data_IF_079034807150
#
_entry.id   IF_079034807150
#
_cell.length_a   1.000
_cell.length_b   1.000
_cell.length_c   1.000
_cell.angle_alpha   90.00
_cell.angle_beta   90.00
_cell.angle_gamma   90.00
#
_symmetry.space_group_name_H-M   'P 1'
#
loop_
_entity.id
_entity.type
_entity.pdbx_description
1 polymer ?
#
# COMPACT_ATOMS: atom_id res chain seq x y z
N UNK A 1 5.78 11.40 34.81
CA UNK A 1 4.47 10.90 34.79
C UNK A 1 4.79 10.69 33.11
N UNK A 2 5.20 9.53 32.49
CA UNK A 2 4.53 9.95 30.82
C UNK A 2 3.80 10.45 30.24
N UNK A 3 3.74 11.64 29.81
CA UNK A 3 2.02 11.80 29.33
C UNK A 3 1.75 11.34 28.41
N UNK A 4 0.27 10.66 28.93
CA UNK A 4 -0.52 9.79 28.23
C UNK A 4 -0.64 10.46 26.57
N UNK A 5 -1.04 9.89 25.91
CA UNK A 5 -1.68 9.96 24.79
C UNK A 5 -3.03 10.54 24.74
N UNK A 6 -3.09 11.79 24.35
CA UNK A 6 -4.25 12.81 24.24
C UNK A 6 -3.96 13.39 23.23
N UNK A 7 -5.19 14.69 22.99
CA UNK A 7 -4.83 15.59 21.92
C UNK A 7 -3.95 16.05 21.75
N UNK A 8 -3.10 17.18 22.78
CA UNK A 8 -2.07 17.71 23.05
C UNK A 8 -0.89 17.11 22.80
N UNK A 9 -0.75 15.88 22.98
CA UNK A 9 0.18 14.97 23.18
C UNK A 9 0.75 14.65 21.76
N UNK A 10 -0.51 14.40 20.69
CA UNK A 10 -0.50 14.12 19.29
C UNK A 10 -0.53 15.56 18.79
N UNK A 11 -0.83 16.75 18.79
CA UNK A 11 -0.73 17.83 17.90
C UNK A 11 0.92 17.98 18.19
N UNK A 12 1.50 18.04 19.23
CA UNK A 12 3.03 18.33 19.83
C UNK A 12 3.52 16.89 18.81
N UNK A 13 3.61 15.72 18.96
CA UNK A 13 4.00 14.84 17.75
C UNK A 13 3.89 15.16 16.62
N UNK A 14 2.87 15.28 15.58
CA UNK A 14 2.50 15.46 14.63
C UNK A 14 3.21 17.27 13.83
N UNK A 15 3.32 17.91 14.96
CA UNK A 15 4.09 19.30 14.85
C UNK A 15 5.37 19.37 14.70
N UNK A 16 6.14 18.50 15.43
CA UNK A 16 7.34 17.88 15.41
C UNK A 16 7.90 17.19 14.26
N UNK A 17 6.69 16.87 13.42
CA UNK A 17 6.87 15.84 12.30
C UNK A 17 7.02 16.83 11.30
N UNK A 18 5.97 17.99 10.92
CA UNK A 18 6.13 18.49 10.27
C UNK A 18 7.58 19.32 10.60
N UNK A 19 8.34 19.71 11.04
CA UNK A 19 8.94 20.29 11.50
C UNK A 19 10.35 19.96 11.06
N UNK A 20 10.65 18.02 10.56
CA UNK A 20 11.49 18.08 10.03
C UNK A 20 11.91 18.45 8.77
N UNK A 21 13.58 18.14 8.12
CA UNK A 21 14.12 18.58 6.61
C UNK A 21 13.10 18.00 6.14
N UNK A 22 12.49 18.87 4.78
CA UNK A 22 11.89 18.33 3.82
C UNK A 22 10.69 18.00 3.73
N UNK A 23 9.48 18.30 5.26
CA UNK A 23 8.44 17.64 5.82
C UNK A 23 7.85 19.13 5.30
N UNK A 24 6.50 19.36 4.59
CA UNK A 24 6.19 20.42 4.29
C UNK A 24 4.54 20.53 5.40
N UNK A 25 3.97 19.05 6.06
CA UNK A 25 3.01 18.87 5.98
C UNK A 25 2.96 17.50 6.61
N UNK A 26 1.99 17.76 7.67
CA UNK A 26 1.75 15.96 8.13
C UNK A 26 0.49 16.08 8.82
N UNK A 27 -0.40 14.85 8.85
CA UNK A 27 -1.75 14.82 9.07
C UNK A 27 -1.63 13.10 10.20
N UNK A 28 -2.14 13.14 11.26
CA UNK A 28 -2.29 11.64 11.58
C UNK A 28 -3.78 11.46 12.67
N UNK A 29 -4.26 10.09 12.32
CA UNK A 29 -5.26 9.98 13.02
C UNK A 29 -5.50 8.96 13.55
N UNK A 30 -5.58 8.76 15.28
CA UNK A 30 -5.50 7.83 15.81
C UNK A 30 -7.01 7.66 16.73
N UNK A 31 -7.53 6.21 16.37
CA UNK A 31 -8.90 5.45 17.13
C UNK A 31 -8.33 4.03 18.14
N UNK A 32 -9.32 4.28 18.66
CA UNK A 32 -9.40 2.43 19.17
C UNK A 32 -10.17 1.73 18.32
N UNK A 33 -10.43 0.39 19.08
CA UNK A 33 -11.20 -0.18 18.19
C UNK A 33 -12.88 -0.40 18.87
N UNK A 34 -12.86 0.32 19.81
CA UNK A 34 -14.37 0.82 20.35
C UNK A 34 -14.49 2.43 19.95
N UNK A 35 -13.90 3.47 19.71
CA UNK A 35 -13.64 4.61 19.50
C UNK A 35 -13.84 5.18 20.69
N UNK A 36 -13.32 4.14 21.96
CA UNK A 36 -13.24 5.17 23.04
C UNK A 36 -12.04 6.33 23.22
N UNK A 37 -11.04 6.43 22.23
CA UNK A 37 -10.19 7.04 21.75
C UNK A 37 -10.33 7.26 20.06
N UNK A 38 -10.61 8.62 19.71
CA UNK A 38 -10.31 9.05 18.42
C UNK A 38 -9.97 10.53 18.07
N UNK A 39 -8.79 10.41 17.61
CA UNK A 39 -7.89 11.85 18.07
C UNK A 39 -7.41 11.68 16.40
N UNK A 40 -7.08 13.17 15.80
CA UNK A 40 -7.20 13.86 14.72
C UNK A 40 -5.83 14.81 15.10
N UNK A 41 -4.84 14.93 14.62
CA UNK A 41 -4.12 16.31 14.26
C UNK A 41 -3.43 16.62 13.01
N UNK A 42 -3.33 17.47 12.51
CA UNK A 42 -2.34 18.05 11.36
C UNK A 42 -1.70 19.29 11.45
N UNK A 43 -0.31 19.71 11.07
CA UNK A 43 0.23 20.74 10.84
C UNK A 43 1.10 20.74 9.74
N UNK A 44 1.94 22.15 9.06
CA UNK A 44 2.02 22.75 8.43
C UNK A 44 1.08 22.88 7.03
N UNK A 45 1.95 22.10 5.89
CA UNK A 45 0.64 22.59 4.87
C UNK A 45 -0.48 21.96 4.84
N UNK A 46 -1.02 20.56 5.64
CA UNK A 46 -1.85 19.84 6.06
C UNK A 46 -2.77 20.26 6.90
N UNK A 47 -3.73 20.00 6.58
CA UNK A 47 -5.21 19.78 7.59
C UNK A 47 -5.63 18.95 7.65
N UNK A 48 -6.11 18.26 9.07
CA UNK A 48 -7.50 17.21 9.05
C UNK A 48 -7.79 16.84 7.84
N UNK A 49 -8.79 16.80 7.03
CA UNK A 49 -9.56 17.05 6.21
C UNK A 49 -8.44 16.54 4.77
N UNK A 50 -7.33 17.15 4.87
CA UNK A 50 -6.45 17.20 3.41
C UNK A 50 -6.66 15.78 2.70
N UNK A 51 -6.59 16.00 1.58
CA UNK A 51 -6.71 14.71 0.70
C UNK A 51 -5.32 14.55 0.04
N UNK A 52 -4.70 13.24 0.26
CA UNK A 52 -3.08 12.63 -0.27
C UNK A 52 -3.30 11.70 -0.90
N UNK A 53 -1.86 11.72 -1.96
CA UNK A 53 -2.02 10.23 -2.30
C UNK A 53 -1.14 9.67 -1.90
N UNK A 54 -2.28 8.46 -1.39
CA UNK A 54 -1.92 7.06 -0.05
C UNK A 54 -0.46 6.39 -0.82
N UNK A 55 -0.32 6.52 -1.89
CA UNK A 55 0.85 5.45 -2.65
C UNK A 55 0.37 3.56 -2.66
N UNK A 56 1.41 3.03 -2.00
CA UNK A 56 1.16 1.68 -1.58
C UNK A 56 0.07 1.31 -0.87
N UNK A 57 -0.76 2.44 0.26
CA UNK A 57 -1.69 1.84 0.79
C UNK A 57 -2.83 1.22 -0.14
N UNK A 58 -2.69 1.79 -1.68
CA UNK A 58 -3.60 1.35 -2.58
C UNK A 58 -3.65 -0.68 -2.74
N UNK A 59 -2.85 -0.98 -2.47
CA UNK A 59 -2.57 -2.88 -2.00
C UNK A 59 -3.40 -3.24 -1.17
N UNK A 60 -3.97 -2.54 0.34
CA UNK A 60 -4.51 -2.72 0.81
C UNK A 60 -6.09 -3.12 0.10
N UNK A 61 -6.74 -2.16 -0.18
CA UNK A 61 -7.97 -2.04 -1.06
C UNK A 61 -8.23 -2.81 -2.24
N UNK A 62 -6.93 -3.01 -3.04
CA UNK A 62 -7.29 -4.27 -4.36
C UNK A 62 -6.85 -5.55 -3.31
N UNK A 63 -6.22 -5.81 -2.59
CA UNK A 63 -6.36 -7.08 -1.38
C UNK A 63 -7.77 -7.32 -0.61
N UNK A 64 -8.33 -6.10 -0.62
CA UNK A 64 -9.95 -6.43 0.23
C UNK A 64 -10.65 -6.87 -1.08
N UNK A 65 -10.77 -6.62 -2.13
CA UNK A 65 -11.37 -7.11 -3.20
C UNK A 65 -11.33 -8.39 -3.70
N UNK A 66 -9.82 -8.72 -3.90
CA UNK A 66 -9.77 -10.24 -4.04
C UNK A 66 -10.00 -11.01 -2.87
N UNK A 67 -9.88 -10.57 -1.51
CA UNK A 67 -10.21 -11.70 -0.13
C UNK A 67 -11.88 -11.49 -0.22
N UNK A 68 -12.61 -10.38 -1.11
CA UNK A 68 -13.98 -10.41 -1.03
C UNK A 68 -14.45 -11.70 -2.16
N UNK A 69 -14.04 -11.37 -3.12
CA UNK A 69 -13.97 -12.33 -4.56
C UNK A 69 -14.40 -14.09 -3.93
N UNK A 70 -12.80 -13.85 -3.20
CA UNK A 70 -12.38 -15.44 -2.42
C UNK A 70 -13.71 -16.12 -1.61
N UNK A 71 -14.19 -15.29 -0.70
CA UNK A 71 -15.05 -15.42 0.04
C UNK A 71 -16.48 -15.31 -0.51
N UNK A 72 -16.65 -15.10 -2.03
CA UNK A 72 -17.57 -15.10 -2.59
C UNK A 72 -17.87 -16.36 -3.39
N UNK A 73 -16.64 -17.54 -3.54
CA UNK A 73 -16.33 -18.16 -4.41
C UNK A 73 -16.71 -18.38 -5.67
N UNK A 74 -15.99 -17.10 -6.06
CA UNK A 74 -15.80 -16.14 -7.45
C UNK A 74 -14.05 -16.67 -7.96
N UNK A 75 -13.18 -17.10 -6.91
CA UNK A 75 -11.95 -17.56 -7.15
C UNK A 75 -11.55 -18.27 -6.19
N UNK A 76 -10.18 -19.14 -6.27
CA UNK A 76 -9.45 -19.51 -4.67
C UNK A 76 -7.81 -18.97 -5.19
N UNK A 77 -7.32 -18.58 -3.68
CA UNK A 77 -5.76 -18.21 -3.87
C UNK A 77 -5.04 -18.94 -4.43
N UNK A 78 -5.38 -20.13 -4.31
CA UNK A 78 -4.11 -21.04 -5.28
C UNK A 78 -4.76 -21.31 -6.22
N UNK A 79 -5.49 -20.80 -7.48
CA UNK A 79 -5.47 -20.71 -8.68
C UNK A 79 -5.05 -20.21 -9.28
N UNK A 80 -4.75 -20.57 -10.81
CA UNK A 80 -3.54 -20.06 -11.90
C UNK A 80 -3.88 -18.90 -12.04
N UNK A 81 -3.25 -17.92 -12.38
CA UNK A 81 -3.26 -16.66 -12.78
C UNK A 81 -4.21 -16.30 -14.70
N UNK A 82 -3.54 -17.75 -14.80
CA UNK A 82 -3.57 -18.11 -16.38
C UNK A 82 -5.34 -18.75 -16.34
N UNK A 83 -6.12 -18.70 -15.37
CA UNK A 83 -7.74 -18.86 -15.34
C UNK A 83 -8.46 -17.72 -15.61
N UNK A 84 -7.38 -16.39 -15.51
CA UNK A 84 -8.57 -15.16 -15.05
C UNK A 84 -7.77 -14.32 -16.47
N UNK A 85 -6.60 -14.68 -16.75
CA UNK A 85 -6.23 -13.56 -17.90
C UNK A 85 -6.00 -14.19 -18.79
N UNK A 86 -5.83 -13.43 -20.15
CA UNK A 86 -5.49 -13.29 -21.53
C UNK A 86 -4.17 -14.20 -21.76
N UNK A 87 -4.45 -15.48 -22.28
CA UNK A 87 -2.80 -16.20 -23.11
C UNK A 87 -1.68 -15.11 -23.34
N UNK A 88 -2.25 -13.99 -23.76
CA UNK A 88 -1.00 -12.97 -24.32
C UNK A 88 -0.47 -12.34 -23.06
N UNK A 89 -0.82 -11.74 -22.14
CA UNK A 89 -0.67 -11.53 -20.44
C UNK A 89 0.15 -12.36 -19.88
N UNK A 90 -0.24 -13.70 -20.14
CA UNK A 90 0.13 -14.85 -19.15
C UNK A 90 1.80 -15.42 -19.93
N UNK A 91 1.65 -15.74 -21.29
CA UNK A 91 3.11 -15.64 -22.18
C UNK A 91 4.28 -15.27 -21.48
N UNK A 92 5.31 -15.83 -21.24
CA UNK A 92 6.57 -15.18 -21.35
C UNK A 92 6.40 -14.24 -19.79
N UNK A 93 5.10 -14.02 -19.17
CA UNK A 93 5.46 -13.25 -18.41
C UNK A 93 6.17 -13.42 -17.01
N UNK A 94 6.66 -15.18 -16.73
CA UNK A 94 8.01 -15.16 -15.33
C UNK A 94 8.54 -16.41 -16.29
N UNK A 95 9.74 -15.82 -17.10
CA UNK A 95 10.77 -16.40 -17.47
C UNK A 95 12.34 -16.26 -16.22
N UNK A 96 12.73 -17.32 -15.45
CA UNK A 96 13.77 -17.12 -14.90
C UNK A 96 14.46 -18.16 -14.94
N UNK A 97 15.71 -17.83 -15.66
CA UNK A 97 17.17 -18.88 -16.27
C UNK A 97 16.91 -19.69 -17.23
N UNK A 98 16.21 -19.12 -18.17
CA UNK A 98 16.13 -20.25 -19.57
C UNK A 98 14.55 -20.83 -19.17
N UNK A 99 13.68 -21.08 -17.92
CA UNK A 99 12.91 -22.02 -17.62
C UNK A 99 11.52 -20.77 -17.54
N UNK A 100 10.40 -21.28 -18.20
CA UNK A 100 9.13 -20.80 -18.27
C UNK A 100 8.43 -20.70 -16.92
N UNK A 101 7.61 -20.27 -16.04
CA UNK A 101 7.22 -19.90 -14.72
C UNK A 101 5.95 -19.80 -14.91
N UNK A 102 5.42 -19.10 -16.18
CA UNK A 102 3.97 -18.30 -15.80
C UNK A 102 2.81 -18.88 -15.68
N UNK A 103 2.88 -20.25 -16.30
CA UNK A 103 1.18 -20.83 -15.55
C UNK A 103 1.75 -21.59 -14.51
N UNK A 104 2.73 -21.23 -13.80
CA UNK A 104 3.09 -21.63 -12.03
C UNK A 104 2.89 -20.96 -11.48
N UNK A 105 1.80 -19.11 -11.93
CA UNK A 105 2.17 -18.57 -11.04
C UNK A 105 0.31 -18.52 -10.51
N UNK A 106 0.59 -18.52 -9.41
CA UNK A 106 -1.23 -18.20 -8.87
C UNK A 106 -1.27 -17.33 -7.90
N UNK A 107 -2.64 -16.70 -7.93
CA UNK A 107 -3.20 -15.51 -7.22
C UNK A 107 -2.48 -15.00 -5.75
N UNK A 108 -2.68 -16.34 -4.87
CA UNK A 108 -1.17 -16.31 -3.48
C UNK A 108 -0.18 -15.96 -3.80
N UNK A 109 0.99 -16.28 -4.79
CA UNK A 109 1.90 -15.79 -5.40
C UNK A 109 1.99 -14.04 -5.49
N UNK A 110 0.80 -13.69 -6.31
CA UNK A 110 0.74 -11.95 -6.16
C UNK A 110 0.76 -11.24 -4.72
N UNK A 111 -0.33 -11.95 -4.13
CA UNK A 111 -0.91 -11.56 -2.68
C UNK A 111 0.08 -11.58 -2.08
N UNK A 112 1.01 -12.72 -1.72
CA UNK A 112 1.84 -12.47 -0.95
C UNK A 112 3.30 -12.39 -1.37
N UNK A 113 3.16 -11.54 -2.81
CA UNK A 113 5.10 -11.39 -2.85
C UNK A 113 5.83 -11.80 -2.68
N UNK A 114 5.76 -13.34 -3.53
CA UNK A 114 6.19 -14.66 -3.50
C UNK A 114 6.35 -14.64 -5.26
N UNK A 115 5.94 -13.99 -5.82
CA UNK A 115 5.56 -14.43 -7.60
C UNK A 115 6.96 -14.57 -8.30
N UNK A 116 8.26 -13.65 -7.43
CA UNK A 116 9.34 -13.35 -8.14
C UNK A 116 9.47 -12.72 -9.29
N UNK A 117 8.28 -11.85 -9.77
CA UNK A 117 8.41 -11.12 -10.50
C UNK A 117 9.16 -9.80 -9.69
N UNK A 118 9.68 -9.25 -11.44
CA UNK A 118 10.54 -7.54 -11.42
C UNK A 118 9.43 -6.33 -10.82
N UNK A 119 9.39 -5.67 -10.28
CA UNK A 119 8.91 -4.51 -10.71
C UNK A 119 8.92 -3.58 -11.39
N UNK A 120 8.29 -3.17 -12.01
CA UNK A 120 8.58 -2.48 -12.87
C UNK A 120 8.63 -0.75 -12.63
N UNK A 121 8.55 -0.73 -11.66
CA UNK A 121 8.67 0.78 -10.78
C UNK A 121 9.92 0.85 -10.66
N UNK A 122 10.49 0.23 -9.99
CA UNK A 122 11.93 0.13 -8.96
C UNK A 122 13.20 -0.49 -9.21
N UNK A 123 12.64 -1.74 -9.63
CA UNK A 123 13.43 -2.28 -10.48
C UNK A 123 14.28 -1.63 -11.91
N UNK A 124 15.18 -2.55 -11.88
CA UNK A 124 16.15 -2.13 -13.95
C UNK A 124 15.25 -2.76 -15.11
N UNK A 125 14.85 -1.68 -15.96
CA UNK A 125 14.04 -2.37 -17.30
C UNK A 125 15.37 -2.42 -17.94
N UNK A 126 14.96 -2.72 -18.93
CA UNK A 126 15.59 -3.59 -20.03
C UNK A 126 16.87 -2.32 -20.23
N UNK A 127 16.34 -1.20 -20.71
CA UNK A 127 17.11 -0.15 -20.78
C UNK A 127 17.94 0.67 -19.97
N UNK A 128 17.73 0.03 -18.73
CA UNK A 128 18.86 0.02 -17.60
C UNK A 128 18.08 1.19 -16.48
N UNK A 129 16.85 1.70 -17.21
CA UNK A 129 16.21 2.84 -15.95
C UNK A 129 15.50 1.90 -15.05
N UNK A 130 15.37 3.33 -14.19
CA UNK A 130 14.07 2.69 -13.52
C UNK A 130 12.99 4.32 -13.57
N UNK A 131 11.35 3.64 -13.46
CA UNK A 131 10.55 4.59 -13.62
C UNK A 131 10.19 5.13 -12.53
N UNK A 132 10.73 4.64 -10.97
CA UNK A 132 10.78 5.85 -10.02
C UNK A 132 11.93 6.65 -9.76
N UNK A 133 13.12 6.18 -10.56
CA UNK A 133 13.94 7.34 -10.34
C UNK A 133 13.46 8.59 -11.48
N UNK A 134 13.14 7.88 -12.72
CA UNK A 134 12.67 8.82 -13.67
C UNK A 134 11.50 10.27 -13.07
N UNK A 135 10.60 9.48 -12.59
CA UNK A 135 9.53 10.22 -11.75
C UNK A 135 10.15 11.13 -10.86
N UNK A 136 11.05 10.79 -9.65
CA UNK A 136 11.81 11.21 -9.08
C UNK A 136 12.39 12.56 -9.71
N UNK A 137 12.60 12.70 -10.89
CA UNK A 137 13.95 13.49 -11.56
C UNK A 137 12.68 14.70 -12.03
N UNK A 138 11.46 14.51 -12.13
CA UNK A 138 10.46 15.09 -12.87
C UNK A 138 10.03 14.45 -13.85
N UNK A 139 10.36 13.44 -14.86
CA UNK A 139 9.79 12.97 -15.94
C UNK A 139 8.56 12.12 -15.67
N UNK A 140 7.30 12.86 -15.68
CA UNK A 140 6.13 12.48 -15.91
C UNK A 140 5.55 11.27 -17.02
N UNK A 141 5.69 10.04 -16.78
CA UNK A 141 5.04 9.52 -17.98
C UNK A 141 4.48 7.92 -17.56
N UNK A 142 2.80 8.22 -18.35
CA UNK A 142 1.98 6.90 -18.17
C UNK A 142 2.39 5.73 -18.10
N UNK A 143 2.06 4.68 -17.19
CA UNK A 143 2.11 3.19 -17.38
C UNK A 143 0.94 2.64 -17.18
N UNK A 144 0.24 2.61 -17.99
CA UNK A 144 -0.79 1.75 -18.63
C UNK A 144 -0.61 -0.15 -18.22
N UNK A 145 -1.37 -0.77 -17.53
CA UNK A 145 -0.99 -2.46 -17.82
C UNK A 145 -0.72 -3.10 -18.84
N UNK A 146 -0.89 -2.38 -20.02
CA UNK A 146 -0.02 -2.87 -21.32
C UNK A 146 1.21 -2.75 -21.40
N UNK A 147 1.70 -1.83 -21.01
CA UNK A 147 3.32 -1.03 -21.06
C UNK A 147 3.92 -1.95 -20.02
N UNK A 148 3.13 -2.28 -18.47
CA UNK A 148 3.71 -2.36 -17.54
C UNK A 148 3.84 -4.13 -17.95
N UNK A 149 2.81 -5.23 -18.26
CA UNK A 149 3.51 -6.21 -18.42
C UNK A 149 4.58 -6.48 -19.92
N UNK A 150 4.46 -5.59 -20.92
CA UNK A 150 5.53 -5.24 -22.01
C UNK A 150 6.93 -5.50 -21.19
N UNK A 151 6.76 -4.40 -20.11
CA UNK A 151 8.28 -4.49 -19.87
C UNK A 151 8.59 -5.24 -18.70
N UNK A 152 7.97 -6.01 -17.78
CA UNK A 152 7.88 -6.29 -17.26
C UNK A 152 8.71 -8.48 -17.54
N UNK A 153 7.75 -8.15 -19.18
CA UNK A 153 8.46 -9.48 -19.84
C UNK A 153 9.63 -9.80 -20.20
N UNK A 154 10.31 -8.37 -20.26
CA UNK A 154 12.10 -8.06 -20.86
C UNK A 154 12.34 -8.09 -19.46
N UNK A 155 12.23 -7.68 -18.09
CA UNK A 155 13.02 -7.43 -16.98
C UNK A 155 13.35 -8.91 -16.69
N UNK A 156 14.47 -8.86 -16.07
CA UNK A 156 15.20 -10.13 -15.06
C UNK A 156 13.92 -10.70 -13.64
N UNK A 157 13.61 -11.13 -13.98
CA UNK A 157 12.83 -12.06 -12.92
C UNK A 157 14.12 -12.86 -11.80
N UNK A 158 13.24 -12.72 -10.47
CA UNK A 158 14.32 -12.54 -9.12
C UNK A 158 14.47 -14.34 -8.75
N UNK A 159 13.26 -15.25 -8.65
CA UNK A 159 13.06 -16.64 -8.15
C UNK A 159 11.57 -16.99 -8.69
N UNK A 160 12.15 -18.51 -8.94
CA UNK A 160 10.61 -19.35 -9.38
C UNK A 160 9.34 -18.87 -8.45
N UNK A 161 8.00 -18.54 -8.87
CA UNK A 161 6.95 -18.35 -7.70
C UNK A 161 6.90 -19.49 -6.99
N UNK A 162 6.45 -19.13 -5.60
CA UNK A 162 6.52 -20.06 -4.30
C UNK A 162 7.85 -20.14 -3.60
N UNK A 163 8.54 -19.89 -4.52
CA UNK A 163 10.14 -20.49 -3.75
C UNK A 163 10.32 -20.01 -2.20
N UNK A 164 10.59 -20.97 -1.36
CA UNK A 164 10.56 -21.12 0.22
C UNK A 164 11.39 -20.30 0.77
N UNK A 165 11.17 -19.32 1.49
CA UNK A 165 11.93 -18.33 1.60
C UNK A 165 11.72 -16.80 1.02
N UNK A 166 11.80 -16.85 -0.06
CA UNK A 166 11.80 -15.52 -0.73
C UNK A 166 10.27 -15.21 -0.87
N UNK A 167 10.63 -13.42 -0.59
CA UNK A 167 9.49 -12.55 -1.58
C UNK A 167 10.67 -11.73 -1.93
N UNK A 168 9.58 -10.86 -2.66
CA UNK A 168 10.36 -9.56 -2.96
C UNK A 168 9.24 -8.53 -3.44
N UNK A 169 9.14 -7.18 -2.56
CA UNK A 169 7.90 -6.29 -3.20
C UNK A 169 8.24 -5.68 -4.41
N UNK A 170 7.01 -5.45 -5.22
CA UNK A 170 7.13 -4.83 -5.91
C UNK A 170 5.33 -5.17 -6.42
N UNK A 171 5.22 -3.66 -7.27
CA UNK A 171 3.92 -3.20 -7.55
C UNK A 171 3.15 -4.00 -8.80
N UNK A 172 4.13 -4.37 -9.70
CA UNK A 172 3.66 -5.15 -10.69
C UNK A 172 3.04 -6.40 -10.24
N UNK A 173 3.10 -7.02 -8.95
CA UNK A 173 2.20 -7.69 -8.21
C UNK A 173 0.55 -7.43 -8.28
N UNK A 174 0.36 -6.27 -7.76
CA UNK A 174 -0.93 -5.83 -7.75
C UNK A 174 -1.28 -4.69 -9.23
N UNK A 175 -0.87 -4.45 -9.73
CA UNK A 175 -1.14 -4.43 -11.14
C UNK A 175 -2.02 -5.83 -11.89
N UNK A 176 -1.29 -6.42 -11.51
CA UNK A 176 -1.84 -7.85 -12.36
C UNK A 176 -3.03 -8.35 -11.58
N UNK A 177 -3.24 -8.35 -10.31
CA UNK A 177 -4.18 -8.46 -9.55
C UNK A 177 -5.64 -7.71 -9.80
N UNK A 178 -5.42 -6.24 -10.32
CA UNK A 178 -6.20 -5.57 -10.94
C UNK A 178 -7.08 -6.13 -11.99
N UNK A 179 -5.82 -6.43 -13.24
CA UNK A 179 -6.33 -6.77 -14.35
C UNK A 179 -7.26 -8.41 -14.08
N UNK A 180 -7.26 -9.34 -12.78
CA UNK A 180 -7.68 -10.43 -12.31
C UNK A 180 -9.01 -10.00 -11.86
N UNK A 181 -8.96 -8.81 -11.27
CA UNK A 181 -10.36 -8.27 -10.85
C UNK A 181 -11.59 -7.74 -11.88
N UNK A 182 -10.46 -7.18 -13.11
CA UNK A 182 -11.52 -6.68 -13.74
C UNK A 182 -11.81 -7.33 -14.95
N UNK A 183 -11.13 -9.01 -15.19
CA UNK A 183 -12.00 -10.02 -15.80
C UNK A 183 -12.67 -11.07 -15.18
N UNK A 184 -12.88 -10.87 -13.65
CA UNK A 184 -13.72 -11.30 -12.68
C UNK A 184 -15.35 -10.94 -12.45
N UNK A 185 -15.02 -9.33 -12.29
CA UNK A 185 -15.71 -8.94 -12.60
C UNK A 185 -16.83 -8.25 -13.74
N UNK A 186 -16.01 -7.92 -14.77
CA UNK A 186 -16.16 -7.24 -15.96
C UNK A 186 -16.23 -5.83 -15.88
N UNK A 187 -15.77 -5.10 -14.72
CA UNK A 187 -15.79 -3.50 -14.88
C UNK A 187 -14.39 -3.12 -14.74
N UNK A 188 -14.20 -2.28 -14.99
CA UNK A 188 -12.61 -1.29 -14.73
C UNK A 188 -12.74 -1.71 -13.18
N UNK A 189 -11.16 -1.52 -12.49
CA UNK A 189 -10.61 -1.83 -11.37
C UNK A 189 -11.22 -0.75 -10.59
N UNK A 190 -11.38 0.71 -11.23
CA UNK A 190 -11.07 2.04 -11.01
C UNK A 190 -12.94 1.83 -10.36
N UNK A 191 -14.03 1.49 -11.14
CA UNK A 191 -15.18 1.76 -10.93
C UNK A 191 -15.32 0.40 -9.87
N UNK A 192 -14.91 -0.64 -9.83
CA UNK A 192 -14.91 -1.38 -8.74
C UNK A 192 -14.46 -1.20 -7.28
N UNK A 193 -13.39 -0.24 -7.66
CA UNK A 193 -12.78 0.56 -6.35
C UNK A 193 -13.80 1.65 -5.80
N UNK A 194 -14.26 2.24 -6.98
CA UNK A 194 -15.56 3.38 -6.85
C UNK A 194 -16.80 2.98 -5.76
N UNK A 195 -17.20 1.87 -6.27
CA UNK A 195 -18.11 0.93 -5.42
C UNK A 195 -17.76 0.65 -4.47
N UNK A 196 -16.83 0.38 -4.04
CA UNK A 196 -16.24 -0.14 -2.55
C UNK A 196 -16.40 1.36 -1.72
N UNK A 197 -15.49 2.34 -2.26
CA UNK A 197 -15.90 3.51 -1.50
C UNK A 197 -17.50 4.17 -1.08
N UNK A 198 -17.99 3.98 -2.04
CA UNK A 198 -19.59 4.22 -1.49
C UNK A 198 -20.14 3.66 -0.33
N UNK A 199 -19.92 1.84 -0.68
CA UNK A 199 -20.25 1.62 0.16
C UNK A 199 -20.07 1.71 1.54
N UNK A 200 -18.97 2.01 1.85
CA UNK A 200 -17.79 2.45 2.90
C UNK A 200 -18.30 3.87 3.16
N UNK A 201 -18.49 4.67 2.92
CA UNK A 201 -18.95 6.23 2.65
C UNK A 201 -17.58 6.77 2.39
N UNK A 202 -16.71 6.66 1.92
CA UNK A 202 -15.31 7.77 2.05
C UNK A 202 -15.77 8.24 1.01
N UNK A 203 -16.18 9.52 1.17
CA UNK A 203 -16.76 10.79 0.65
C UNK A 203 -15.57 11.21 -0.05
N UNK A 204 -14.71 11.28 0.51
CA UNK A 204 -13.05 12.06 0.34
C UNK A 204 -11.89 11.39 0.21
N UNK A 205 -12.18 9.93 -0.72
CA UNK A 205 -11.50 8.91 -1.68
C UNK A 205 -12.28 8.90 -2.69
N UNK A 206 -10.98 8.88 -3.96
CA UNK A 206 -11.01 8.61 -5.60
C UNK A 206 -10.07 8.24 -5.59
N UNK A 207 -10.09 7.49 -6.61
CA UNK A 207 -9.19 6.97 -7.97
C UNK A 207 -8.68 8.28 -8.81
N UNK A 208 -7.35 8.35 -9.07
CA UNK A 208 -6.83 9.09 -10.16
C UNK A 208 -7.19 8.71 -11.55
N UNK A 209 -8.23 9.64 -11.83
CA UNK A 209 -8.38 9.49 -13.08
C UNK A 209 -8.48 10.78 -14.19
N UNK A 210 -8.22 11.79 -13.82
CA UNK A 210 -8.25 13.32 -14.10
C UNK A 210 -7.04 13.76 -13.66
N UNK A 211 -5.99 13.96 -15.01
CA UNK A 211 -4.57 14.28 -14.48
C UNK A 211 -4.63 16.46 -14.36
N UNK A 212 -5.69 16.74 -14.19
CA UNK A 212 -6.10 17.78 -14.49
C UNK A 212 -6.58 18.14 -13.24
N UNK A 213 -6.79 17.10 -12.10
CA UNK A 213 -7.25 17.51 -10.62
C UNK A 213 -6.36 17.79 -9.73
N UNK A 214 -6.32 18.30 -8.95
CA UNK A 214 -4.77 18.98 -8.05
C UNK A 214 -5.68 19.20 -7.30
N UNK A 215 -6.82 18.82 -6.88
CA UNK A 215 -7.42 19.41 -5.20
C UNK A 215 -6.49 18.44 -4.26
N UNK A 216 -5.91 17.63 -4.28
CA UNK A 216 -4.76 16.84 -3.35
C UNK A 216 -3.49 17.53 -3.06
N UNK A 217 -3.53 17.45 -1.58
CA UNK A 217 -1.86 17.97 -1.33
C UNK A 217 -0.69 17.45 -2.31
N UNK A 218 0.23 18.48 -3.15
CA UNK A 218 1.10 18.32 -3.53
C UNK A 218 2.40 17.18 -2.77
N UNK A 219 2.88 15.80 -3.79
CA UNK A 219 3.11 15.04 -3.49
C UNK A 219 4.94 15.94 -3.52
N UNK A 220 5.67 15.57 -2.26
CA UNK A 220 7.04 16.14 -2.28
C UNK A 220 8.36 15.10 -2.38
N UNK A 221 9.01 15.58 -3.34
CA UNK A 221 10.48 14.66 -3.14
C UNK A 221 11.59 15.65 -2.99
N UNK A 222 12.08 15.99 -1.36
CA UNK A 222 12.97 16.96 -1.11
C UNK A 222 12.47 17.93 -0.96
N UNK A 223 12.97 19.26 -1.76
CA UNK A 223 12.55 20.46 -1.36
C UNK A 223 11.72 20.39 -2.73
N UNK A 224 11.37 19.82 -3.41
CA UNK A 224 10.66 19.54 -5.28
C UNK A 224 9.40 19.25 -4.91
N UNK A 225 8.15 19.65 -5.41
CA UNK A 225 6.69 19.07 -5.91
C UNK A 225 6.46 17.87 -7.32
N UNK A 226 6.43 16.43 -6.48
CA UNK A 226 6.77 15.58 -7.69
C UNK A 226 5.04 16.09 -8.51
N UNK A 227 5.04 16.86 -9.71
CA UNK A 227 3.60 16.29 -10.57
C UNK A 227 3.55 15.47 -11.38
N UNK A 228 3.16 14.42 -10.83
CA UNK A 228 2.95 12.86 -11.86
C UNK A 228 1.82 12.18 -11.70
N UNK A 229 0.75 13.70 -12.82
CA UNK A 229 -0.60 13.30 -12.96
C UNK A 229 -0.41 12.32 -14.37
N UNK A 230 0.00 11.82 -15.22
CA UNK A 230 0.18 11.41 -15.98
C UNK A 230 0.64 9.43 -15.51
N UNK A 231 1.20 9.59 -14.52
CA UNK A 231 1.57 8.20 -13.98
C UNK A 231 0.28 7.67 -13.33
N UNK A 232 -0.14 8.80 -12.61
CA UNK A 232 -1.32 8.57 -11.65
C UNK A 232 -2.35 8.34 -11.90
N UNK A 233 -2.46 8.67 -13.11
CA UNK A 233 -3.85 8.47 -14.02
C UNK A 233 -3.81 7.19 -14.91
N UNK A 234 -2.80 6.51 -15.58
CA UNK A 234 -2.43 5.83 -15.65
C UNK A 234 -2.59 4.02 -15.37
N UNK A 235 -2.60 4.01 -14.14
CA UNK A 235 -2.79 2.88 -13.50
C UNK A 235 -3.76 2.21 -13.19
N UNK A 236 -4.91 2.96 -13.23
CA UNK A 236 -6.58 2.72 -12.61
C UNK A 236 -6.47 2.28 -11.31
N UNK A 237 -5.85 2.29 -10.31
CA UNK A 237 -5.38 1.66 -9.00
C UNK A 237 -4.93 2.72 -7.79
N UNK A 238 -4.40 3.52 -8.58
CA UNK A 238 -4.15 4.89 -7.48
C UNK A 238 -4.76 6.05 -6.91
N UNK A 239 -5.00 6.07 -5.31
CA UNK A 239 -5.89 6.19 -4.56
C UNK A 239 -5.33 7.82 -4.10
N UNK A 240 -6.14 8.97 -4.05
CA UNK A 240 -6.39 9.66 -3.14
C UNK A 240 -6.77 9.84 -2.12
N UNK A 241 -6.81 10.21 -1.15
CA UNK A 241 -8.06 9.70 0.16
C UNK A 241 -7.27 11.06 1.32
N UNK A 242 -7.87 10.96 2.49
CA UNK A 242 -7.95 11.18 4.06
C UNK A 242 -7.51 10.34 4.85
N UNK A 243 -6.95 10.72 6.04
CA UNK A 243 -6.77 10.06 7.74
C UNK A 243 -7.87 9.89 7.54
N UNK A 244 -8.81 10.61 7.86
CA UNK A 244 -10.14 9.99 8.22
C UNK A 244 -10.60 8.85 7.36
N UNK A 245 -10.98 8.66 6.33
CA UNK A 245 -11.53 7.63 4.95
C UNK A 245 -10.77 6.35 5.15
N UNK A 246 -9.42 6.30 4.92
CA UNK A 246 -8.34 5.59 5.63
C UNK A 246 -8.67 4.78 6.81
N UNK A 247 -9.22 5.39 7.71
CA UNK A 247 -9.20 5.35 8.96
C UNK A 247 -10.57 4.00 9.03
N UNK A 248 -11.63 4.83 8.56
CA UNK A 248 -13.12 3.93 8.12
C UNK A 248 -12.52 2.59 7.39
N UNK A 249 -11.97 2.73 6.61
CA UNK A 249 -11.62 1.38 5.69
C UNK A 249 -10.86 0.71 6.49
N UNK A 250 -9.53 1.21 6.63
CA UNK A 250 -9.10 0.21 7.90
C UNK A 250 -9.16 -0.55 8.76
N UNK A 251 -10.49 0.37 9.69
CA UNK A 251 -11.69 -0.88 10.88
C UNK A 251 -12.38 -1.35 10.07
N UNK A 252 -12.78 -1.11 8.82
CA UNK A 252 -13.54 -2.40 8.00
C UNK A 252 -12.87 -3.54 7.99
N UNK A 253 -11.71 -3.31 7.01
CA UNK A 253 -11.11 -4.52 6.54
C UNK A 253 -10.54 -5.53 8.15
N UNK A 254 -10.12 -4.82 9.00
CA UNK A 254 -10.47 -5.73 9.92
C UNK A 254 -10.74 -6.12 11.33
N UNK A 255 -12.19 -5.62 10.97
CA UNK A 255 -13.47 -6.36 11.11
C UNK A 255 -14.01 -7.46 10.81
N UNK A 256 -13.72 -7.58 9.31
CA UNK A 256 -14.14 -8.43 8.89
C UNK A 256 -14.85 -8.23 7.50
N UNK A 257 -15.49 -7.29 7.16
CA UNK A 257 -15.92 -6.32 6.11
C UNK A 257 -16.29 -7.56 5.16
N UNK A 258 -15.14 -7.55 4.64
CA UNK A 258 -14.57 -8.21 3.50
C UNK A 258 -14.07 -9.67 3.25
N UNK A 259 -13.98 -10.30 4.04
CA UNK A 259 -13.64 -11.49 4.67
C UNK A 259 -14.10 -12.00 6.03
N UNK A 260 -14.35 -13.02 6.00
CA UNK A 260 -14.80 -13.63 7.15
C UNK A 260 -13.13 -13.21 8.69
N UNK A 261 -13.49 -12.63 9.56
CA UNK A 261 -12.25 -12.12 10.31
C UNK A 261 -11.63 -13.42 11.11
N UNK A 262 -12.23 -14.51 11.29
CA UNK A 262 -11.47 -16.08 11.58
C UNK A 262 -10.08 -16.25 10.53
N UNK A 263 -10.24 -15.54 9.05
CA UNK A 263 -9.23 -15.66 8.19
C UNK A 263 -7.98 -14.88 8.30
N UNK A 264 -8.31 -13.56 9.13
CA UNK A 264 -6.93 -13.00 9.45
C UNK A 264 -5.83 -13.84 9.76
N UNK A 265 -5.44 -14.50 10.54
CA UNK A 265 -4.68 -15.73 10.70
C UNK A 265 -4.15 -16.02 9.82
N UNK A 266 -4.46 -16.51 8.47
CA UNK A 266 -4.89 -17.34 7.56
C UNK A 266 -3.77 -16.45 6.56
N UNK A 267 -3.60 -14.96 6.79
CA UNK A 267 -3.33 -13.96 5.66
C UNK A 267 -1.78 -14.09 6.22
N UNK A 268 -1.71 -14.31 7.35
CA UNK A 268 -0.74 -13.60 8.66
C UNK A 268 0.70 -14.90 8.12
N UNK A 269 1.10 -15.32 7.53
CA UNK A 269 2.15 -16.11 6.34
C UNK A 269 3.26 -15.19 6.28
N UNK A 270 3.75 -14.72 6.86
CA UNK A 270 4.82 -13.55 7.09
C UNK A 270 6.18 -13.97 6.55
N UNK A 271 6.31 -13.19 5.30
CA UNK A 271 8.01 -13.44 5.26
C UNK A 271 8.23 -12.28 4.73
N UNK A 272 9.86 -12.11 5.18
CA UNK A 272 10.87 -11.03 5.10
C UNK A 272 10.66 -10.22 3.68
N UNK A 273 10.63 -9.29 3.11
CA UNK A 273 10.59 -8.50 2.18
C UNK A 273 11.72 -7.51 2.35
N UNK A 274 11.96 -6.23 3.12
CA UNK A 274 13.26 -6.06 3.67
C UNK A 274 12.95 -5.51 5.14
N UNK A 275 14.11 -5.16 5.70
CA UNK A 275 13.78 -4.55 7.48
C UNK A 275 13.37 -2.92 6.80
N UNK A 276 11.97 -3.07 7.80
CA UNK A 276 11.95 -3.27 9.46
C UNK A 276 10.20 -4.18 8.55
N UNK A 277 9.95 -4.38 7.51
CA UNK A 277 8.83 -5.22 7.36
C UNK A 277 9.03 -6.41 6.30
N UNK A 278 8.04 -7.37 7.34
CA UNK A 278 7.70 -8.43 6.63
C UNK A 278 5.78 -8.09 5.62
N UNK A 279 5.96 -9.26 4.68
CA UNK A 279 4.77 -9.59 3.72
C UNK A 279 3.77 -10.77 4.14
N UNK A 280 2.86 -10.20 4.12
CA UNK A 280 1.36 -11.69 4.34
C UNK A 280 1.12 -12.09 3.02
N UNK A 281 -0.40 -12.45 3.54
CA UNK A 281 -1.12 -12.40 2.21
C UNK A 281 -1.80 -10.95 2.07
N UNK A 282 -1.55 -10.41 1.29
CA UNK A 282 -2.53 -8.72 0.73
C UNK A 282 -1.79 -7.67 2.05
N UNK A 283 -1.34 -8.24 2.96
CA UNK A 283 -0.84 -7.37 4.42
C UNK A 283 1.09 -6.85 4.51
N UNK A 284 0.73 -5.80 4.73
CA UNK A 284 2.35 -5.64 5.51
C UNK A 284 2.22 -5.39 6.96
N UNK A 285 3.24 -5.87 7.09
CA UNK A 285 3.82 -6.00 8.95
C UNK A 285 4.79 -5.03 9.33
N UNK A 286 5.06 -4.12 10.09
CA UNK A 286 6.33 -3.02 10.59
C UNK A 286 6.47 -4.23 11.84
N UNK A 287 8.25 -4.54 11.84
CA UNK A 287 8.53 -4.83 13.10
C UNK A 287 9.65 -4.44 13.35
N UNK A 288 9.67 -4.50 14.59
CA UNK A 288 11.21 -4.21 15.08
C UNK A 288 11.47 -5.55 16.33
N UNK A 289 12.51 -5.60 15.93
CA UNK A 289 13.14 -6.48 16.85
C UNK A 289 13.45 -6.36 18.23
N UNK A 290 12.94 -6.91 19.65
CA UNK A 290 13.00 -6.32 21.00
C UNK A 290 14.92 -5.71 21.01
N UNK A 291 15.46 -6.48 20.36
CA UNK A 291 17.37 -6.03 20.83
C UNK A 291 16.98 -4.49 20.32
N UNK A 292 16.74 -4.14 19.28
CA UNK A 292 16.67 -2.78 18.94
C UNK A 292 16.01 -1.67 19.35
N UNK A 293 15.23 -2.45 20.46
CA UNK A 293 14.03 -1.65 21.35
C UNK A 293 14.39 -1.96 22.59
N UNK A 294 14.86 -2.49 23.47
CA UNK A 294 15.43 -2.71 24.78
C UNK A 294 14.39 -3.00 25.71
N UNK A 295 14.47 -1.54 26.26
CA UNK A 295 13.66 -0.86 27.05
C UNK A 295 12.03 -0.49 27.27
N UNK A 296 11.46 -0.55 25.80
CA UNK A 296 10.22 -0.37 25.25
C UNK A 296 9.91 -1.31 24.04
N UNK A 297 9.45 -2.08 24.00
CA UNK A 297 9.05 -3.58 22.91
C UNK A 297 7.89 -2.82 22.23
N UNK A 298 8.50 -2.35 20.75
CA UNK A 298 7.52 -1.89 19.96
C UNK A 298 6.59 -2.71 19.37
N UNK A 299 5.14 -2.48 19.60
CA UNK A 299 4.25 -4.10 19.01
C UNK A 299 4.20 -4.31 17.69
N UNK A 300 3.92 -5.28 17.02
CA UNK A 300 3.85 -5.75 15.72
C UNK A 300 2.77 -4.75 15.08
N UNK A 301 2.93 -4.22 14.09
CA UNK A 301 1.41 -3.13 13.57
C UNK A 301 1.32 -3.81 11.85
N UNK A 302 0.32 -4.40 11.46
CA UNK A 302 -0.31 -4.83 10.60
C UNK A 302 -0.99 -4.42 9.72
N UNK A 303 -1.14 -3.96 8.53
CA UNK A 303 -1.29 -2.82 7.35
C UNK A 303 -0.95 -2.85 6.05
N UNK A 304 -0.21 -1.23 5.81
CA UNK A 304 0.21 -1.07 4.62
C UNK A 304 0.75 0.62 5.05
N UNK A 305 1.79 0.41 4.39
CA UNK A 305 2.79 2.34 4.29
C UNK A 305 2.68 2.29 3.04
N UNK A 306 3.16 3.28 2.62
CA UNK A 306 3.24 4.43 0.87
C UNK A 306 4.34 4.87 0.81
N UNK A 307 4.95 4.67 0.16
CA UNK A 307 6.51 5.68 -0.63
C UNK A 307 6.10 6.93 -0.52
N UNK A 308 5.78 7.57 -0.10
CA UNK A 308 5.27 8.89 0.37
C UNK A 308 4.75 9.84 1.50
N UNK A 309 5.36 8.75 2.36
CA UNK A 309 5.71 8.67 4.01
C UNK A 309 3.82 8.61 4.35
N UNK A 310 2.82 7.73 3.55
CA UNK A 310 1.36 7.76 3.80
C UNK A 310 1.51 6.19 4.92
N UNK A 311 0.39 6.50 5.72
CA UNK A 311 0.47 4.92 6.48
C UNK A 311 -0.78 4.84 6.95
N UNK A 312 -1.02 3.21 7.08
CA UNK A 312 -2.67 2.72 7.85
C UNK A 312 -2.38 1.25 8.45
N UNK A 313 -2.37 1.64 9.26
CA UNK A 313 -1.64 0.39 10.40
C UNK A 313 -2.40 -0.07 11.62
N UNK A 314 -2.88 -1.00 11.97
CA UNK A 314 -3.40 -1.72 13.02
C UNK A 314 -2.87 -2.28 13.85
N UNK A 315 -3.07 -1.75 15.27
CA UNK A 315 -1.54 -2.64 16.57
C UNK A 315 -2.78 -3.73 17.40
N UNK A 316 -2.88 -4.75 17.21
CA UNK A 316 -3.23 -5.49 17.51
C UNK A 316 -3.36 -6.12 18.80
N UNK A 317 -2.04 -5.42 19.27
CA UNK A 317 -1.72 -5.94 21.15
C UNK A 317 -2.53 -4.71 21.43
N UNK A 318 -3.00 -3.51 21.40
CA UNK A 318 -3.65 -2.34 21.82
C UNK A 318 -5.11 -2.05 21.19
N UNK A 319 -5.32 -3.12 20.46
CA UNK A 319 -7.11 -2.75 19.68
C UNK A 319 -6.71 -1.46 19.29
N UNK A 320 -5.64 -0.36 18.61
CA UNK A 320 -5.24 0.85 17.99
C UNK A 320 -5.26 0.59 16.43
N UNK A 321 -5.64 1.62 15.75
CA UNK A 321 -5.44 2.18 14.39
C UNK A 321 -4.79 3.40 14.44
N UNK A 322 -3.95 3.51 13.39
CA UNK A 322 -3.18 4.80 12.87
C UNK A 322 -3.10 5.18 11.74
N UNK A 323 -3.95 5.89 11.00
CA UNK A 323 -3.61 6.72 9.67
C UNK A 323 -2.88 7.79 9.95
N UNK A 324 -2.27 8.17 8.44
CA UNK A 324 -1.88 9.41 8.30
C UNK A 324 -1.24 9.45 7.42
N UNK A 325 -0.32 10.77 7.16
CA UNK A 325 0.90 10.85 5.84
C UNK A 325 1.89 12.28 6.42
N UNK A 326 2.92 11.99 6.04
CA UNK A 326 3.97 13.38 5.87
C UNK A 326 3.95 13.92 4.26
N UNK A 327 3.84 13.82 3.59
CA UNK A 327 3.76 13.72 1.94
C UNK A 327 4.84 13.74 1.47
N UNK A 328 6.03 12.85 1.48
CA UNK A 328 7.15 13.60 1.86
C UNK A 328 7.51 11.43 0.75
N UNK A 329 7.96 11.84 -0.63
CA UNK A 329 8.81 10.76 -0.85
C UNK A 329 10.08 10.55 -0.72
N UNK A 330 11.33 11.07 -0.25
CA UNK A 330 12.69 11.18 -0.14
C UNK A 330 12.56 10.27 1.45
N UNK A 331 11.91 10.87 2.42
CA UNK A 331 11.68 10.64 3.49
C UNK A 331 10.75 10.06 4.48
N UNK A 332 10.18 8.95 3.53
CA UNK A 332 9.02 8.50 4.08
C UNK A 332 9.27 7.55 5.61
N UNK A 333 10.40 7.19 6.31
CA UNK A 333 10.58 7.13 7.19
C UNK A 333 10.09 7.95 8.70
N UNK A 334 9.96 9.16 8.34
CA UNK A 334 9.24 9.92 9.11
C UNK A 334 7.89 9.87 9.77
N UNK A 335 6.89 9.41 8.87
CA UNK A 335 6.00 9.21 8.97
C UNK A 335 5.74 7.59 10.38
N UNK A 336 6.32 7.08 10.01
CA UNK A 336 6.84 5.55 10.62
C UNK A 336 7.22 5.80 12.21
N UNK A 337 8.35 6.58 12.27
CA UNK A 337 8.50 7.38 13.52
C UNK A 337 7.66 8.10 14.07
N UNK A 338 6.64 8.84 13.42
CA UNK A 338 5.65 9.44 14.25
C UNK A 338 4.91 8.23 14.62
N UNK A 339 4.71 7.14 13.97
CA UNK A 339 3.49 5.85 14.12
C UNK A 339 4.11 5.51 15.21
N UNK A 340 5.33 5.37 15.29
CA UNK A 340 6.11 4.15 16.56
C UNK A 340 6.00 5.59 17.89
N UNK A 341 5.60 6.91 17.74
CA UNK A 341 6.06 7.73 19.56
C UNK A 341 4.94 7.87 19.60
N UNK A 342 3.56 7.34 18.55
CA UNK A 342 2.23 8.19 18.93
C UNK A 342 1.73 6.41 20.17
N UNK A 343 2.47 5.11 19.41
CA UNK A 343 2.15 4.07 20.09
C UNK A 343 3.05 4.31 21.35
N UNK A 344 4.16 4.39 21.37
CA UNK A 344 4.44 4.67 22.84
C UNK A 344 4.07 5.63 23.61
N UNK A 345 3.10 6.06 23.45
CA UNK A 345 2.57 7.24 24.54
C UNK A 345 0.98 6.72 24.76
N UNK A 346 1.16 5.27 24.69
CA UNK A 346 -0.14 4.21 25.23
C UNK A 346 0.55 3.35 26.65
#
# INVERSE_FOLDING_TARGET
MKDSLNQSTLDQLVKNAATKKYIYGAVFHVSSGDNSLDLISASGEMEENSQYYIASINKLFVSSIILRLYTENRLDLHDKISEYLPAEVVRGLHVHKGKDYSNDLCIVHLMSLTSGLPCYLVDKQANGTKAMAELEAGVDQPWPIDKVIHEVKRMKTHFPPGKRGKAKYGDTNHQILSLIIENITGEPVSLVLKNLFQELNLTRTYVCEDANNETFVPIHYKSEEMHIPLFLNSTHNDIISTARDQMTFLKAFFSGQFFLKARLKELEKWKRIFFPFKYGIGLQKFYMPRLLSPFHGIPDMIGHGGSTGSVAFYVPDMDLYITGSTNQQARPNIAFQTMIKIVNKL
#
